data_IF_431575176246
#
_entry.id   IF_431575176246
#
_cell.length_a   1.000
_cell.length_b   1.000
_cell.length_c   1.000
_cell.angle_alpha   90.00
_cell.angle_beta   90.00
_cell.angle_gamma   90.00
#
_symmetry.space_group_name_H-M   'P 1'
#
loop_
_entity.id
_entity.type
_entity.pdbx_description
1 polymer ?
#
# COMPACT_ATOMS: atom_id res chain seq x y z
N UNK A 1 -11.09 -10.43 24.80
CA UNK A 1 -10.50 -11.89 25.18
C UNK A 1 -11.66 -12.57 25.37
N UNK A 2 -11.35 -13.57 24.65
CA UNK A 2 -11.93 -15.27 24.05
C UNK A 2 -10.81 -15.98 25.40
N UNK A 3 -11.70 -16.27 26.57
CA UNK A 3 -11.05 -16.93 26.78
C UNK A 3 -11.16 -18.46 26.49
N UNK A 4 -10.33 -19.31 26.26
CA UNK A 4 -10.01 -20.57 25.38
C UNK A 4 -10.59 -21.62 26.50
N UNK A 5 -11.70 -22.38 26.36
CA UNK A 5 -12.02 -23.65 27.71
C UNK A 5 -10.80 -24.41 28.24
N UNK A 6 -9.97 -24.68 27.37
CA UNK A 6 -8.78 -25.67 27.34
C UNK A 6 -7.89 -25.06 28.87
N UNK A 7 -6.80 -24.42 28.18
CA UNK A 7 -6.33 -24.29 29.67
C UNK A 7 -6.87 -24.35 31.21
N UNK A 8 -8.19 -23.50 31.22
CA UNK A 8 -8.97 -23.61 32.31
C UNK A 8 -9.24 -25.34 32.79
N UNK A 9 -9.85 -25.78 31.82
CA UNK A 9 -10.01 -27.43 32.23
C UNK A 9 -9.09 -27.90 32.23
N UNK A 10 -7.78 -27.60 31.95
CA UNK A 10 -6.60 -28.62 32.24
C UNK A 10 -5.85 -28.10 33.62
N UNK A 11 -6.05 -27.02 34.14
CA UNK A 11 -5.93 -26.34 35.50
C UNK A 11 -7.03 -26.74 36.53
N UNK A 12 -8.45 -26.75 35.87
CA UNK A 12 -9.26 -27.50 37.43
C UNK A 12 -8.78 -29.02 37.22
N UNK A 13 -8.71 -29.92 36.36
CA UNK A 13 -8.24 -30.99 36.27
C UNK A 13 -7.20 -31.41 36.78
N UNK A 14 -6.29 -30.68 37.07
CA UNK A 14 -4.63 -30.49 37.99
C UNK A 14 -5.23 -30.25 39.62
N UNK A 15 -5.78 -29.50 39.52
CA UNK A 15 -6.17 -29.41 40.84
C UNK A 15 -6.84 -30.38 41.56
N UNK A 16 -8.29 -30.50 40.87
CA UNK A 16 -9.12 -31.76 40.95
C UNK A 16 -8.08 -33.23 41.65
N UNK A 17 -7.10 -33.81 40.71
CA UNK A 17 -5.85 -34.44 41.14
C UNK A 17 -5.27 -34.36 42.25
N UNK A 18 -5.00 -33.37 42.42
CA UNK A 18 -3.64 -32.89 43.37
C UNK A 18 -4.97 -33.02 44.91
N UNK A 19 -6.37 -32.63 44.81
CA UNK A 19 -7.01 -32.68 45.83
C UNK A 19 -7.46 -34.09 46.35
N UNK A 20 -7.53 -35.01 45.43
CA UNK A 20 -7.99 -36.36 45.55
C UNK A 20 -6.60 -36.98 46.44
N UNK A 21 -5.32 -36.55 45.91
CA UNK A 21 -4.41 -37.38 46.57
C UNK A 21 -4.09 -36.70 47.74
N UNK A 22 -4.00 -35.39 47.85
CA UNK A 22 -4.26 -34.66 49.67
C UNK A 22 -5.23 -35.35 50.75
N UNK A 23 -6.62 -35.73 50.06
CA UNK A 23 -7.46 -36.72 51.09
C UNK A 23 -7.00 -37.94 51.01
N UNK A 24 -6.03 -38.22 50.21
CA UNK A 24 -5.56 -40.41 50.56
C UNK A 24 -6.73 -40.98 50.28
N UNK A 25 -7.66 -40.14 49.51
CA UNK A 25 -8.73 -41.43 48.17
C UNK A 25 -8.28 -42.23 47.54
N UNK A 26 -8.18 -43.39 47.94
CA UNK A 26 -7.70 -44.27 46.91
C UNK A 26 -6.53 -45.15 47.24
N UNK A 27 -5.44 -44.80 49.14
CA UNK A 27 -4.29 -45.32 49.09
C UNK A 27 -3.17 -44.37 48.05
N UNK A 28 -2.66 -43.60 48.46
CA UNK A 28 -1.31 -42.47 48.02
C UNK A 28 -0.27 -43.35 48.41
N UNK A 29 0.76 -43.61 46.84
CA UNK A 29 2.05 -43.63 47.45
C UNK A 29 2.35 -42.11 47.58
N UNK A 30 3.86 -41.85 48.26
CA UNK A 30 4.70 -40.20 48.14
C UNK A 30 5.02 -39.90 46.95
N UNK A 31 5.48 -41.16 45.87
CA UNK A 31 5.92 -40.72 44.17
C UNK A 31 4.33 -39.82 43.37
N UNK A 32 3.04 -40.61 43.57
CA UNK A 32 2.00 -39.80 43.63
C UNK A 32 1.92 -38.11 43.70
N UNK A 33 2.15 -38.01 45.18
CA UNK A 33 2.29 -36.67 45.60
C UNK A 33 3.17 -35.95 44.05
N UNK A 34 4.31 -36.10 44.07
CA UNK A 34 5.10 -35.55 43.55
C UNK A 34 4.89 -35.27 42.06
N UNK A 35 4.23 -36.10 41.63
CA UNK A 35 3.45 -35.95 40.05
C UNK A 35 2.64 -35.60 39.91
N UNK A 36 1.77 -35.39 40.75
CA UNK A 36 0.53 -34.69 40.57
C UNK A 36 0.94 -33.17 41.09
N UNK A 37 1.81 -32.96 41.64
CA UNK A 37 2.61 -31.51 42.02
C UNK A 37 3.28 -30.95 40.61
N UNK A 38 3.87 -32.15 40.15
CA UNK A 38 4.71 -31.49 39.18
C UNK A 38 3.74 -31.55 37.89
N UNK A 39 2.48 -32.14 37.55
CA UNK A 39 1.50 -32.04 36.70
C UNK A 39 0.76 -30.62 36.92
N UNK A 40 0.29 -30.12 38.26
CA UNK A 40 -0.22 -29.12 38.78
C UNK A 40 0.68 -27.57 38.12
N UNK A 41 1.95 -27.92 38.35
CA UNK A 41 3.19 -26.63 38.21
C UNK A 41 3.32 -26.55 36.94
N UNK A 42 3.01 -27.33 36.09
CA UNK A 42 3.33 -27.28 34.25
C UNK A 42 1.89 -26.62 33.88
N UNK A 43 0.61 -27.45 34.18
CA UNK A 43 -0.49 -26.68 34.14
C UNK A 43 -0.49 -24.64 34.36
N UNK A 44 0.01 -24.37 35.66
CA UNK A 44 -0.11 -23.23 36.00
C UNK A 44 1.25 -22.31 35.20
N UNK A 45 2.43 -22.72 34.82
CA UNK A 45 3.19 -22.69 34.05
C UNK A 45 2.15 -22.14 32.71
N UNK A 46 1.71 -23.20 32.32
CA UNK A 46 0.97 -23.01 30.54
C UNK A 46 0.03 -21.67 30.76
N UNK A 47 -0.73 -21.99 32.36
CA UNK A 47 -1.74 -20.54 32.69
C UNK A 47 -1.10 -19.55 32.70
N UNK A 48 0.31 -18.65 33.05
CA UNK A 48 0.99 -17.82 33.32
C UNK A 48 1.87 -17.57 31.84
N UNK A 49 2.07 -18.42 31.32
CA UNK A 49 2.69 -18.10 30.16
C UNK A 49 1.38 -17.84 29.06
N UNK A 50 0.01 -18.03 29.04
CA UNK A 50 -1.09 -17.92 28.72
C UNK A 50 -1.63 -16.56 28.84
N UNK A 51 -1.53 -16.10 30.28
CA UNK A 51 -1.78 -15.07 30.98
C UNK A 51 -1.03 -13.67 30.52
N UNK A 52 0.56 -13.77 30.48
CA UNK A 52 1.47 -13.32 30.64
C UNK A 52 2.35 -13.43 29.32
N UNK A 53 2.00 -14.01 28.22
CA UNK A 53 2.18 -13.98 26.52
C UNK A 53 1.18 -12.60 26.42
N UNK A 54 1.55 -11.51 26.85
CA UNK A 54 1.05 -10.61 26.10
C UNK A 54 0.61 -10.70 24.65
N UNK A 55 -0.50 -10.48 24.39
CA UNK A 55 -1.24 -10.44 23.04
C UNK A 55 0.00 -10.13 21.90
N UNK A 56 0.66 -11.15 21.03
CA UNK A 56 1.51 -10.54 20.11
C UNK A 56 2.88 -9.34 20.46
N UNK A 57 3.77 -9.42 21.08
CA UNK A 57 4.91 -8.56 20.92
C UNK A 57 4.43 -8.83 19.24
N UNK A 58 4.25 -7.16 18.95
CA UNK A 58 4.34 -7.36 17.23
C UNK A 58 6.23 -8.33 16.61
N UNK A 59 5.72 -9.45 16.11
CA UNK A 59 6.64 -10.08 15.34
C UNK A 59 7.36 -8.31 14.13
N UNK A 60 8.33 -8.17 14.43
CA UNK A 60 8.91 -7.53 13.61
C UNK A 60 8.36 -7.70 12.03
N UNK A 61 7.52 -7.20 11.38
CA UNK A 61 6.80 -7.55 10.70
C UNK A 61 7.92 -6.98 9.63
N UNK A 62 8.50 -7.86 8.60
CA UNK A 62 9.10 -6.62 7.90
C UNK A 62 8.75 -5.92 7.16
N UNK A 63 8.49 -4.48 7.47
CA UNK A 63 8.32 -3.55 6.66
C UNK A 63 9.01 -3.64 5.19
N UNK A 64 7.74 -3.51 4.43
CA UNK A 64 7.73 -4.61 3.56
C UNK A 64 8.48 -3.80 2.76
N UNK A 65 9.47 -3.90 2.19
CA UNK A 65 10.44 -3.06 1.64
C UNK A 65 10.01 -2.48 0.22
N UNK A 66 10.14 -1.56 0.16
CA UNK A 66 9.29 -0.87 -1.53
C UNK A 66 10.27 -0.56 -2.37
N UNK A 67 11.21 -1.64 -2.54
CA UNK A 67 12.37 -1.69 -3.08
C UNK A 67 11.35 -2.68 -4.74
N UNK A 68 10.17 -2.80 -5.06
CA UNK A 68 9.58 -3.01 -5.99
C UNK A 68 8.58 -1.71 -6.66
N UNK A 69 9.07 -0.28 -5.65
CA UNK A 69 8.12 0.57 -6.60
C UNK A 69 9.31 1.08 -7.78
N UNK A 70 8.43 1.03 -8.58
CA UNK A 70 9.36 1.52 -9.98
C UNK A 70 9.45 3.26 -9.91
N UNK A 71 10.87 3.35 -9.84
CA UNK A 71 11.47 4.58 -9.93
C UNK A 71 10.94 5.41 -11.33
N UNK A 72 9.90 6.41 -11.47
CA UNK A 72 9.95 7.18 -12.57
C UNK A 72 10.69 8.07 -13.00
N UNK A 73 11.96 8.15 -12.10
CA UNK A 73 13.41 9.25 -12.22
C UNK A 73 12.77 10.62 -12.21
N UNK A 74 12.59 11.41 -13.28
CA UNK A 74 12.72 12.47 -13.81
C UNK A 74 11.18 12.35 -14.66
N UNK A 75 10.39 12.24 -14.41
CA UNK A 75 9.34 11.64 -15.77
C UNK A 75 8.82 12.83 -16.51
N UNK A 76 8.82 12.61 -18.09
CA UNK A 76 9.20 13.54 -19.40
C UNK A 76 10.12 14.75 -19.40
N UNK A 77 11.10 14.65 -18.73
CA UNK A 77 11.98 15.70 -18.57
C UNK A 77 12.94 15.75 -19.80
N UNK A 78 13.25 14.33 -20.79
CA UNK A 78 13.45 14.64 -21.81
C UNK A 78 12.96 15.24 -22.71
N UNK A 79 11.89 15.36 -22.56
CA UNK A 79 10.63 15.83 -23.66
C UNK A 79 11.22 17.82 -23.99
N UNK A 80 12.13 18.17 -22.97
CA UNK A 80 12.38 19.42 -23.01
C UNK A 80 13.49 19.53 -23.97
N UNK A 81 14.16 18.43 -24.36
CA UNK A 81 15.50 18.30 -25.45
C UNK A 81 14.61 17.68 -26.85
N UNK A 82 13.41 18.02 -26.78
CA UNK A 82 12.47 17.29 -28.66
C UNK A 82 12.49 18.43 -29.14
N UNK A 83 12.70 18.37 -30.01
CA UNK A 83 11.71 18.95 -31.21
C UNK A 83 10.56 19.21 -31.54
N UNK A 84 9.95 19.90 -32.46
CA UNK A 84 8.73 19.51 -33.02
C UNK A 84 8.55 18.49 -34.06
N UNK A 85 8.91 18.35 -34.32
CA UNK A 85 9.07 17.32 -35.43
C UNK A 85 9.36 15.72 -34.75
N UNK A 86 9.14 15.83 -33.52
CA UNK A 86 9.46 14.38 -32.77
C UNK A 86 8.42 13.51 -31.98
N UNK A 87 7.18 13.84 -32.44
CA UNK A 87 6.10 13.87 -31.83
C UNK A 87 5.97 12.33 -31.40
N UNK A 88 6.29 11.14 -32.38
CA UNK A 88 6.59 10.06 -32.40
C UNK A 88 7.29 9.69 -30.53
N UNK A 89 8.49 9.79 -30.61
CA UNK A 89 8.99 9.88 -29.84
C UNK A 89 8.99 10.70 -28.58
N UNK A 90 8.29 11.82 -28.49
CA UNK A 90 7.57 12.10 -27.54
C UNK A 90 6.56 11.68 -26.84
N UNK A 91 5.70 10.82 -27.31
CA UNK A 91 4.54 9.88 -27.21
C UNK A 91 5.07 8.87 -26.85
N UNK A 92 6.21 8.26 -27.05
CA UNK A 92 7.22 7.10 -26.65
C UNK A 92 7.63 7.11 -25.22
N UNK A 93 8.28 8.10 -25.13
CA UNK A 93 8.64 8.96 -23.95
C UNK A 93 7.29 9.07 -22.39
N UNK A 94 6.17 9.47 -23.15
CA UNK A 94 4.92 10.03 -22.05
C UNK A 94 5.22 8.39 -21.82
N UNK A 95 4.31 7.21 -22.92
CA UNK A 95 4.09 6.42 -22.52
C UNK A 95 4.72 5.46 -21.56
N UNK A 96 6.21 5.39 -21.79
CA UNK A 96 6.89 4.72 -21.18
C UNK A 96 7.24 5.31 -19.38
N UNK A 97 7.13 6.75 -19.03
CA UNK A 97 6.84 6.88 -18.01
C UNK A 97 5.22 6.92 -17.29
N UNK A 98 4.28 6.97 -18.28
CA UNK A 98 2.87 7.25 -17.45
C UNK A 98 2.48 5.17 -17.49
N UNK A 99 3.45 4.46 -18.10
CA UNK A 99 3.25 2.97 -17.98
C UNK A 99 4.09 3.01 -16.33
N UNK A 100 5.47 3.28 -15.62
CA UNK A 100 5.92 2.77 -14.75
C UNK A 100 4.62 3.16 -13.44
N UNK A 101 4.00 4.75 -13.75
CA UNK A 101 3.10 5.50 -12.89
C UNK A 101 1.94 4.47 -13.23
N UNK A 102 1.46 4.25 -13.92
CA UNK A 102 0.17 2.89 -14.04
C UNK A 102 0.47 1.40 -13.37
N UNK A 103 1.64 0.95 -13.59
CA UNK A 103 2.26 0.15 -12.50
C UNK A 103 2.37 0.21 -10.93
N UNK A 104 2.97 1.84 -10.95
CA UNK A 104 2.92 1.92 -9.17
C UNK A 104 1.54 2.02 -8.70
N UNK A 105 0.22 2.65 -9.39
CA UNK A 105 -1.05 2.67 -9.19
C UNK A 105 -1.51 1.20 -9.08
N UNK A 106 -1.46 -0.14 -9.64
CA UNK A 106 -1.42 -1.57 -9.34
C UNK A 106 -0.62 -1.42 -8.41
N UNK A 107 0.08 -1.53 -7.92
CA UNK A 107 0.81 -1.74 -6.45
C UNK A 107 0.30 -1.59 -5.88
N UNK A 108 -0.06 -0.08 -5.93
CA UNK A 108 -0.79 0.54 -4.63
C UNK A 108 -1.84 -0.21 -4.12
N UNK A 109 -3.02 -0.47 -5.29
CA UNK A 109 -3.73 -1.46 -5.15
C UNK A 109 -4.21 -2.17 -4.53
N UNK A 110 -2.90 -3.37 -4.98
CA UNK A 110 -2.59 -4.35 -4.40
C UNK A 110 -2.14 -4.58 -2.92
N UNK A 111 -1.50 -3.44 -2.78
CA UNK A 111 -0.66 -3.28 -1.07
C UNK A 111 -1.70 -2.56 0.02
N UNK A 112 -2.69 -1.89 -0.06
CA UNK A 112 -3.93 -1.83 0.18
C UNK A 112 -4.92 -2.87 0.28
N UNK A 113 -4.81 -3.46 -0.89
CA UNK A 113 -5.87 -5.15 -0.52
C UNK A 113 -4.90 -5.69 1.07
N UNK A 114 -4.06 -5.83 0.62
CA UNK A 114 -3.14 -6.91 1.60
C UNK A 114 -3.04 -6.23 3.12
N UNK A 115 -2.98 -4.71 2.95
CA UNK A 115 -3.03 -4.16 4.35
C UNK A 115 -4.03 -4.31 5.23
N UNK A 116 -5.53 -3.94 4.40
CA UNK A 116 -6.82 -3.62 4.56
C UNK A 116 -7.54 -5.01 5.36
N UNK A 117 -6.68 -6.16 4.69
CA UNK A 117 -7.23 -7.49 4.78
C UNK A 117 -6.42 -8.13 6.39
N UNK A 118 -5.52 -7.32 7.15
CA UNK A 118 -5.31 -7.23 8.54
C UNK A 118 -6.06 -7.05 9.56
N UNK A 119 -5.95 -7.81 10.67
CA UNK A 119 -7.35 -7.66 11.37
C UNK A 119 -7.16 -5.90 12.00
N UNK A 120 -5.75 -5.55 12.08
CA UNK A 120 -5.90 -4.14 12.22
C UNK A 120 -6.17 -3.04 11.99
N UNK A 121 -6.37 -3.50 10.70
CA UNK A 121 -6.84 -2.37 9.99
C UNK A 121 -8.21 -2.36 8.96
N UNK A 122 -8.44 -3.38 9.41
CA UNK A 122 -10.37 -3.66 8.75
C UNK A 122 -10.93 -2.81 9.07
N UNK A 123 -11.14 -2.00 10.09
CA UNK A 123 -11.83 -0.79 10.22
C UNK A 123 -11.72 0.41 8.93
N UNK A 124 -10.50 0.20 8.07
CA UNK A 124 -10.04 0.91 7.26
C UNK A 124 -10.84 0.58 5.91
N UNK A 125 -11.11 -0.62 5.87
CA UNK A 125 -12.32 -0.88 4.68
C UNK A 125 -13.20 0.13 4.13
N UNK A 126 -13.82 0.81 5.19
CA UNK A 126 -15.08 1.68 5.24
C UNK A 126 -14.26 3.10 3.97
N UNK A 127 -13.36 3.06 3.83
CA UNK A 127 -12.69 4.30 3.38
C UNK A 127 -12.53 4.29 1.90
N UNK A 128 -12.86 2.96 1.48
CA UNK A 128 -12.77 2.06 0.41
C UNK A 128 -11.53 2.90 -0.85
N UNK A 129 -10.35 2.93 -0.08
CA UNK A 129 -9.20 3.05 -0.68
C UNK A 129 -8.19 1.88 -1.71
N UNK A 130 -8.96 0.82 -1.92
CA UNK A 130 -8.64 0.12 -2.56
C UNK A 130 -9.35 0.16 -3.73
N UNK A 131 -10.57 0.31 -3.64
CA UNK A 131 -11.54 0.41 -4.62
C UNK A 131 -11.18 1.91 -5.47
N UNK A 132 -10.37 2.66 -4.93
CA UNK A 132 -10.43 4.36 -5.60
C UNK A 132 -9.06 4.31 -6.38
N UNK A 133 -7.85 3.32 -5.70
CA UNK A 133 -6.45 2.84 -5.89
C UNK A 133 -6.78 1.71 -7.62
N UNK A 134 -7.74 1.14 -7.27
CA UNK A 134 -8.13 0.86 -8.94
C UNK A 134 -8.61 1.32 -9.68
N UNK A 135 -9.61 2.70 -9.52
CA UNK A 135 -10.44 3.52 -10.32
C UNK A 135 -9.03 4.45 -10.81
N UNK A 136 -8.11 4.72 -9.80
CA UNK A 136 -6.88 5.28 -10.80
C UNK A 136 -6.18 4.71 -11.62
N UNK A 137 -5.70 3.44 -11.59
CA UNK A 137 -5.18 2.58 -12.29
C UNK A 137 -5.89 2.37 -13.55
N UNK A 138 -7.12 2.22 -13.34
CA UNK A 138 -7.71 1.97 -14.47
C UNK A 138 -8.32 3.18 -15.65
N UNK A 139 -8.09 4.24 -14.68
CA UNK A 139 -8.06 5.86 -15.46
C UNK A 139 -6.75 6.26 -15.94
N UNK A 140 -5.90 6.00 -15.36
CA UNK A 140 -4.64 6.23 -16.19
C UNK A 140 -4.09 5.01 -17.34
N UNK A 141 -4.99 3.28 -17.25
CA UNK A 141 -4.66 3.06 -18.40
C UNK A 141 -5.12 3.36 -19.71
N UNK A 142 -6.72 3.89 -19.17
CA UNK A 142 -7.72 4.70 -20.30
C UNK A 142 -6.27 5.92 -21.09
N UNK A 143 -5.69 6.69 -20.23
CA UNK A 143 -4.90 8.01 -21.08
C UNK A 143 -3.47 6.98 -21.61
N UNK A 144 -3.16 6.13 -21.30
CA UNK A 144 -2.44 5.10 -22.01
C UNK A 144 -2.90 4.62 -23.02
N UNK A 145 -3.88 4.37 -23.57
CA UNK A 145 -4.31 3.54 -24.73
C UNK A 145 -5.05 5.16 -25.75
N UNK A 146 -5.19 5.97 -25.78
CA UNK A 146 -5.60 6.70 -26.07
C UNK A 146 -3.92 7.65 -26.35
N UNK A 147 -3.27 7.71 -25.49
CA UNK A 147 -1.46 8.28 -26.18
C UNK A 147 -1.10 6.92 -26.76
N UNK A 148 -1.36 5.58 -27.43
CA UNK A 148 -1.70 5.02 -28.46
C UNK A 148 -2.23 5.09 -29.85
N UNK A 149 -3.10 5.69 -29.87
CA UNK A 149 -4.02 5.69 -30.85
C UNK A 149 -3.75 7.37 -31.62
N UNK A 150 -3.07 6.66 -32.87
CA UNK A 150 -2.49 7.82 -34.15
C UNK A 150 -2.04 9.52 -33.04
N UNK A 151 -0.98 9.52 -32.61
CA UNK A 151 -0.60 10.59 -32.04
C UNK A 151 -1.06 12.05 -32.83
N UNK A 152 -1.51 12.97 -31.81
CA UNK A 152 -2.10 14.40 -32.27
C UNK A 152 -1.65 15.01 -31.41
N UNK A 153 -1.87 16.63 -32.07
CA UNK A 153 -1.61 17.67 -30.74
C UNK A 153 -3.23 17.41 -30.27
N UNK A 154 -3.98 17.32 -30.83
CA UNK A 154 -5.42 17.19 -29.27
C UNK A 154 -5.62 15.87 -28.62
N UNK A 155 -4.92 15.23 -29.33
CA UNK A 155 -4.69 13.97 -28.30
C UNK A 155 -3.49 14.37 -26.75
N UNK A 156 -2.71 15.12 -27.12
CA UNK A 156 -1.71 15.53 -26.26
C UNK A 156 -1.99 16.64 -25.15
N UNK A 157 -3.09 17.88 -25.58
CA UNK A 157 -3.47 18.82 -25.19
C UNK A 157 -4.74 17.69 -24.13
N UNK A 158 -5.45 17.10 -24.73
CA UNK A 158 -6.23 15.73 -24.05
C UNK A 158 -5.68 15.07 -22.98
N UNK A 159 -4.37 15.02 -23.09
CA UNK A 159 -3.55 13.58 -22.30
C UNK A 159 -3.26 15.23 -20.66
N UNK A 160 -2.98 16.03 -21.09
CA UNK A 160 -3.21 17.38 -19.89
C UNK A 160 -3.99 17.44 -19.18
N UNK A 161 -5.29 17.57 -19.27
CA UNK A 161 -6.20 17.76 -18.61
C UNK A 161 -6.75 16.55 -17.93
N UNK A 162 -6.41 15.21 -18.67
CA UNK A 162 -6.55 13.70 -18.24
C UNK A 162 -5.58 13.59 -16.50
N UNK A 163 -4.23 14.13 -16.96
CA UNK A 163 -2.75 13.82 -16.21
C UNK A 163 -3.54 14.55 -14.62
N UNK A 164 -3.75 15.69 -14.84
CA UNK A 164 -4.20 16.91 -13.84
C UNK A 164 -5.56 16.01 -13.00
N UNK A 165 -6.97 15.19 -13.94
CA UNK A 165 -7.56 14.74 -13.19
C UNK A 165 -7.25 13.31 -12.13
N UNK A 166 -5.92 12.77 -12.52
CA UNK A 166 -5.19 11.82 -12.13
C UNK A 166 -4.44 12.01 -11.03
N UNK A 167 -3.88 12.97 -11.03
CA UNK A 167 -3.22 13.38 -9.94
C UNK A 167 -3.62 14.16 -9.03
N UNK A 168 -5.23 14.84 -9.01
CA UNK A 168 -6.81 14.99 -8.23
C UNK A 168 -6.39 13.62 -7.73
N UNK A 169 -7.05 12.56 -8.37
CA UNK A 169 -7.60 11.28 -7.86
C UNK A 169 -6.26 10.89 -6.73
N UNK A 170 -5.31 10.85 -6.97
CA UNK A 170 -4.39 10.22 -6.05
C UNK A 170 -3.81 11.03 -4.96
N UNK A 171 -4.32 12.88 -4.99
CA UNK A 171 -3.90 13.24 -4.10
C UNK A 171 -4.88 13.13 -2.88
N UNK A 172 -6.36 12.71 -3.64
CA UNK A 172 -7.51 12.45 -2.51
C UNK A 172 -7.38 10.74 -2.01
N UNK A 173 -6.56 10.40 -2.63
CA UNK A 173 -5.73 8.95 -1.54
C UNK A 173 -4.80 9.08 -1.18
N UNK A 174 -4.08 10.22 -1.43
CA UNK A 174 -2.85 10.89 -0.28
C UNK A 174 -3.36 11.32 0.99
N UNK A 175 -4.45 11.90 1.09
CA UNK A 175 -5.25 12.92 1.83
C UNK A 175 -5.88 11.99 2.92
N UNK A 176 -6.51 10.83 2.37
CA UNK A 176 -7.08 10.19 3.03
C UNK A 176 -6.37 9.15 4.14
N UNK A 177 -5.07 9.06 3.49
CA UNK A 177 -4.16 7.98 3.69
C UNK A 177 -3.27 8.62 5.67
N UNK A 178 -3.31 9.99 4.77
CA UNK A 178 -2.92 10.85 5.78
C UNK A 178 -3.53 10.88 6.95
N UNK A 179 -4.79 11.47 6.67
CA UNK A 179 -5.95 11.51 7.87
C UNK A 179 -6.00 10.38 8.87
N UNK A 180 -5.84 9.00 8.18
CA UNK A 180 -5.99 7.53 8.55
C UNK A 180 -4.91 7.36 9.55
N UNK A 181 -3.55 7.62 9.05
CA UNK A 181 -2.13 7.52 9.71
C UNK A 181 -2.08 8.65 10.64
N UNK A 182 -2.77 9.28 10.85
CA UNK A 182 -2.49 10.15 11.93
C UNK A 182 -3.65 9.70 13.30
N UNK A 183 -4.84 9.09 12.97
CA UNK A 183 -5.95 8.66 13.24
C UNK A 183 -5.39 7.27 14.20
N UNK A 184 -4.62 7.06 13.29
CA UNK A 184 -4.26 5.05 13.89
C UNK A 184 -2.56 5.09 14.10
N UNK A 185 -2.14 5.75 14.59
CA UNK A 185 -0.66 5.68 15.66
C UNK A 185 -0.79 4.77 16.29
N UNK A 186 0.52 4.47 15.45
CA UNK A 186 1.10 3.04 15.81
C UNK A 186 1.54 2.03 14.88
N UNK A 187 0.61 0.44 14.88
CA UNK A 187 1.00 -0.89 13.93
C UNK A 187 0.39 0.16 12.63
N UNK A 188 -0.70 0.64 12.40
CA UNK A 188 -1.28 1.19 11.60
C UNK A 188 -0.61 2.01 10.68
N UNK A 189 0.68 2.83 11.52
CA UNK A 189 1.63 3.82 10.88
C UNK A 189 3.04 3.06 10.10
N UNK A 190 3.05 1.94 10.72
CA UNK A 190 4.35 1.04 10.53
C UNK A 190 3.66 -0.06 8.84
N UNK A 191 2.37 -0.08 8.85
CA UNK A 191 1.78 -0.41 7.46
C UNK A 191 1.46 1.19 6.31
N UNK A 192 0.92 1.98 6.88
CA UNK A 192 0.02 2.99 5.62
C UNK A 192 1.43 4.14 5.46
N UNK A 193 2.21 4.50 6.18
CA UNK A 193 3.57 5.68 6.34
C UNK A 193 4.19 4.93 4.83
N UNK A 194 4.63 3.59 4.48
CA UNK A 194 5.31 3.34 2.86
C UNK A 194 4.44 3.82 1.90
N UNK A 195 2.99 3.47 1.99
CA UNK A 195 1.85 3.69 0.93
C UNK A 195 1.51 5.33 0.82
N UNK A 196 1.59 5.65 1.95
CA UNK A 196 1.85 7.00 1.95
C UNK A 196 2.90 7.80 1.30
N UNK A 197 3.65 7.59 1.62
CA UNK A 197 5.26 7.69 0.78
C UNK A 197 5.39 7.68 -0.84
N UNK A 198 4.44 6.50 -1.30
CA UNK A 198 4.29 6.22 -2.19
C UNK A 198 3.57 6.50 -3.21
N UNK A 199 2.25 6.97 -2.57
CA UNK A 199 1.11 7.85 -2.99
C UNK A 199 1.58 9.07 -3.46
N UNK A 200 2.32 9.97 -2.40
CA UNK A 200 2.90 11.05 -2.76
C UNK A 200 3.95 11.41 -3.64
N UNK A 201 4.77 10.44 -4.15
CA UNK A 201 5.69 10.45 -4.90
C UNK A 201 4.70 10.48 -6.16
N UNK A 202 4.22 9.55 -6.13
CA UNK A 202 2.96 9.17 -7.79
C UNK A 202 2.06 10.40 -7.97
N UNK A 203 2.05 11.09 -6.92
CA UNK A 203 1.41 13.00 -6.91
C UNK A 203 2.28 13.51 -7.20
N UNK A 204 3.43 13.40 -6.82
CA UNK A 204 4.65 14.58 -7.67
C UNK A 204 5.18 14.06 -8.81
N UNK A 205 5.44 12.83 -9.71
CA UNK A 205 5.54 12.15 -10.66
C UNK A 205 4.72 12.47 -11.83
N UNK A 206 3.17 12.60 -11.71
CA UNK A 206 2.13 12.26 -12.32
C UNK A 206 2.05 14.43 -12.60
N UNK A 207 1.93 15.38 -11.64
CA UNK A 207 2.30 16.88 -11.65
C UNK A 207 3.34 17.20 -12.74
N UNK A 208 4.43 16.58 -12.34
CA UNK A 208 5.86 16.73 -13.20
C UNK A 208 5.83 16.75 -14.96
N UNK A 209 5.41 15.21 -14.84
CA UNK A 209 4.67 14.25 -15.74
C UNK A 209 3.39 15.64 -17.04
N UNK A 210 3.04 16.11 -15.99
CA UNK A 210 1.61 17.13 -17.14
C UNK A 210 2.56 18.54 -17.20
N UNK A 211 3.67 18.83 -16.17
CA UNK A 211 3.86 20.12 -16.47
C UNK A 211 5.07 19.93 -17.61
N UNK A 212 5.56 19.19 -17.68
CA UNK A 212 6.61 18.77 -18.94
C UNK A 212 6.22 18.45 -20.21
N UNK A 213 4.76 17.94 -20.22
CA UNK A 213 4.28 17.93 -21.30
C UNK A 213 3.62 19.54 -21.94
N UNK A 214 2.84 19.61 -20.75
CA UNK A 214 2.67 21.27 -21.11
C UNK A 214 3.67 22.28 -21.95
N UNK A 215 4.83 22.01 -21.55
CA UNK A 215 6.14 22.66 -21.69
C UNK A 215 6.53 22.13 -23.12
N UNK A 216 6.49 20.82 -23.25
CA UNK A 216 6.55 20.37 -24.70
C UNK A 216 5.58 21.02 -25.70
N UNK A 217 4.23 20.83 -25.14
CA UNK A 217 2.99 21.33 -26.30
C UNK A 217 3.25 22.96 -26.48
N UNK A 218 4.11 23.98 -25.40
CA UNK A 218 3.51 24.93 -25.75
C UNK A 218 4.88 25.29 -26.81
N UNK A 219 6.31 24.43 -26.59
CA UNK A 219 7.28 24.68 -27.74
C UNK A 219 6.52 24.48 -29.52
N UNK A 220 5.90 23.38 -29.37
CA UNK A 220 5.49 22.76 -30.40
C UNK A 220 4.41 23.79 -31.26
N UNK A 221 3.41 24.32 -30.29
CA UNK A 221 2.94 25.84 -30.82
C UNK A 221 3.58 26.64 -31.15
N UNK A 222 4.86 26.66 -30.63
CA UNK A 222 5.66 28.39 -30.71
C UNK A 222 6.59 28.23 -32.35
N UNK A 223 7.08 27.07 -32.42
CA UNK A 223 7.44 26.35 -33.94
C UNK A 223 6.35 26.28 -35.23
N UNK A 224 5.23 25.92 -34.89
CA UNK A 224 4.23 25.73 -35.83
C UNK A 224 3.44 26.91 -37.08
N UNK A 225 3.92 28.35 -35.98
CA UNK A 225 3.58 29.30 -36.16
C UNK A 225 4.31 30.16 -36.86
N UNK A 226 5.79 29.74 -36.62
CA UNK A 226 7.43 30.20 -37.44
C UNK A 226 7.47 29.91 -38.60
N UNK A 227 6.53 28.65 -39.10
CA UNK A 227 6.79 28.44 -40.65
C UNK A 227 6.37 28.93 -41.92
N UNK A 228 5.44 30.07 -42.29
CA UNK A 228 4.59 30.98 -42.58
C UNK A 228 4.72 32.02 -43.10
N UNK A 229 5.98 32.13 -43.57
CA UNK A 229 6.54 33.38 -44.02
C UNK A 229 7.65 33.34 -44.82
N UNK A 230 7.71 32.60 -45.91
CA UNK A 230 9.20 32.97 -46.74
C UNK A 230 8.14 33.29 -48.12
N UNK A 231 8.59 35.00 -48.75
CA UNK A 231 7.68 35.13 -50.06
C UNK A 231 8.89 34.69 -50.59
N UNK A 232 8.43 33.78 -51.98
CA UNK A 232 9.53 33.66 -52.82
C UNK A 232 9.00 35.01 -53.92
N UNK A 233 10.21 35.33 -54.02
CA UNK A 233 10.54 36.50 -54.80
C UNK A 233 11.76 35.62 -56.06
#
# INVERSE_FOLDING_TARGET
>A
MRIHPLPILSLLASIVALLLVGLDIGGTTPWMIFISASACLVALSVLTLYLTSSPHRPLEVPVEDFSLWVDAGEPAKELQRLGPSDLSLATMILRADLGSIVSNADLLGSRLSIALAKPELQDLVKFKLEARAKELSSFLRGIMVSLSEKPSQETLTGLVSSLERAANMAETILRDLEGISLAKRGVGEAYLLPLRRATDRMVRDLKELKSNTESYIRLFLLSSTGGSTAPSS
#
